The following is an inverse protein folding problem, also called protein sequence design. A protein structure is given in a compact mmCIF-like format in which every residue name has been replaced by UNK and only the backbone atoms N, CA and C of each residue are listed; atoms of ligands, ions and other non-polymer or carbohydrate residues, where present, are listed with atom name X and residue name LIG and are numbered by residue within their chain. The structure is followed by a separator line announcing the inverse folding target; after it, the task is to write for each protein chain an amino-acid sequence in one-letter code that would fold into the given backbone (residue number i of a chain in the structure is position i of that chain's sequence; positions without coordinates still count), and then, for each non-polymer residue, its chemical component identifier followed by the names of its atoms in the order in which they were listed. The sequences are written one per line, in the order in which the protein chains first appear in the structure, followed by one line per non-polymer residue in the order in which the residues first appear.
data_IF_492439707113
#
_entry.id   IF_492439707113
#
_cell.length_a   1.000
_cell.length_b   1.000
_cell.length_c   1.000
_cell.angle_alpha   90.00
_cell.angle_beta   90.00
_cell.angle_gamma   90.00
#
_symmetry.space_group_name_H-M   'P 1'
#
loop_
_entity.id
_entity.type
_entity.pdbx_description
1 polymer ?
#
# COMPACT_ATOMS: atom_id res chain seq x y z
N UNK A 1 -28.43 -9.72 -52.27
CA UNK A 1 -27.84 -10.16 -54.00
C UNK A 1 -26.63 -9.00 -53.69
N UNK A 2 -25.16 -9.36 -54.29
CA UNK A 2 -24.37 -9.96 -54.81
C UNK A 2 -23.24 -10.97 -54.38
N UNK A 3 -22.56 -11.96 -54.85
CA UNK A 3 -21.60 -12.73 -54.14
C UNK A 3 -20.69 -12.55 -55.16
N UNK A 4 -19.59 -12.91 -54.55
CA UNK A 4 -18.16 -13.15 -55.40
C UNK A 4 -17.45 -13.52 -54.00
N UNK A 5 -17.18 -15.15 -54.33
CA UNK A 5 -16.17 -15.75 -55.52
C UNK A 5 -14.93 -15.74 -55.58
N UNK A 6 -14.61 -16.80 -54.84
CA UNK A 6 -13.21 -17.71 -54.60
C UNK A 6 -12.19 -17.42 -55.92
N UNK A 7 -11.08 -17.51 -55.87
CA UNK A 7 -10.23 -17.60 -56.37
C UNK A 7 -8.46 -18.33 -55.71
N UNK A 8 -8.35 -19.67 -56.03
CA UNK A 8 -7.52 -20.64 -55.86
C UNK A 8 -6.59 -20.63 -56.59
N UNK A 9 -5.16 -20.14 -56.73
CA UNK A 9 -4.16 -20.65 -57.15
C UNK A 9 -2.96 -21.41 -56.90
N UNK A 10 -3.08 -22.38 -57.38
CA UNK A 10 -2.04 -23.78 -56.94
C UNK A 10 -0.97 -23.15 -57.71
N UNK A 11 0.02 -23.57 -57.40
CA UNK A 11 1.85 -23.25 -58.19
C UNK A 11 2.75 -24.34 -57.60
N UNK A 12 2.64 -25.26 -57.88
CA UNK A 12 3.82 -26.57 -58.71
C UNK A 12 5.17 -26.54 -57.92
N UNK A 13 5.81 -27.99 -57.45
CA UNK A 13 6.80 -28.11 -57.39
C UNK A 13 7.64 -28.32 -58.31
N UNK A 14 9.23 -27.93 -57.75
CA UNK A 14 10.50 -28.50 -58.46
C UNK A 14 11.30 -29.06 -57.84
N UNK A 15 11.43 -30.37 -57.62
CA UNK A 15 12.71 -30.55 -56.83
C UNK A 15 13.94 -30.47 -57.73
N UNK A 16 14.71 -30.07 -57.37
CA UNK A 16 15.96 -30.59 -57.84
C UNK A 16 16.73 -31.25 -56.92
N UNK A 17 17.33 -32.56 -56.87
CA UNK A 17 18.17 -33.01 -56.22
C UNK A 17 19.66 -33.04 -57.05
N UNK A 18 20.54 -32.54 -56.23
CA UNK A 18 22.07 -33.32 -56.25
C UNK A 18 22.78 -33.43 -55.11
N UNK A 19 23.25 -34.68 -55.34
CA UNK A 19 23.83 -35.77 -54.39
C UNK A 19 25.56 -35.57 -54.72
N UNK A 20 26.21 -35.35 -53.20
CA UNK A 20 27.37 -36.21 -52.55
C UNK A 20 28.75 -36.20 -53.11
N UNK A 21 30.18 -35.75 -52.69
CA UNK A 21 30.24 -36.65 -51.64
C UNK A 21 31.37 -35.71 -50.69
N UNK A 22 30.93 -36.74 -49.67
CA UNK A 22 32.18 -37.04 -48.47
C UNK A 22 33.56 -37.09 -48.89
N UNK A 23 34.24 -35.98 -47.57
CA UNK A 23 35.55 -36.71 -46.74
C UNK A 23 35.80 -35.71 -46.16
N UNK A 24 35.94 -36.62 -44.70
CA UNK A 24 36.52 -36.37 -43.80
C UNK A 24 37.62 -35.44 -43.48
N UNK A 25 37.74 -34.65 -42.40
CA UNK A 25 38.73 -34.12 -41.75
C UNK A 25 38.30 -34.24 -40.04
N UNK A 26 38.73 -35.27 -38.85
CA UNK A 26 38.58 -35.34 -37.86
C UNK A 26 39.64 -34.37 -37.10
N UNK A 27 38.95 -33.44 -36.53
CA UNK A 27 39.35 -32.10 -35.63
C UNK A 27 38.64 -31.95 -34.34
N UNK A 28 39.20 -32.62 -33.39
CA UNK A 28 38.86 -32.55 -31.88
C UNK A 28 39.77 -31.75 -31.60
N UNK A 29 38.26 -30.68 -30.78
CA UNK A 29 38.52 -29.26 -30.24
C UNK A 29 37.93 -29.70 -29.38
N UNK A 30 37.96 -29.83 -28.10
CA UNK A 30 37.06 -30.15 -26.99
C UNK A 30 37.14 -29.45 -25.83
N UNK A 31 36.81 -28.35 -26.44
CA UNK A 31 36.17 -27.48 -25.62
C UNK A 31 35.47 -27.35 -24.50
N UNK A 32 36.27 -27.94 -23.62
CA UNK A 32 36.23 -28.27 -22.05
C UNK A 32 35.65 -26.48 -22.00
N UNK A 33 34.46 -26.53 -21.90
CA UNK A 33 33.34 -25.34 -21.01
C UNK A 33 33.23 -25.61 -19.62
N UNK A 34 34.39 -26.26 -19.22
CA UNK A 34 34.64 -25.67 -17.60
C UNK A 34 33.38 -24.28 -17.09
N UNK A 35 32.06 -24.14 -17.28
CA UNK A 35 31.22 -23.57 -16.65
C UNK A 35 31.51 -23.53 -15.54
N UNK A 36 31.81 -22.67 -14.66
CA UNK A 36 31.95 -22.37 -12.85
C UNK A 36 30.20 -21.93 -12.77
N UNK A 37 29.36 -23.17 -12.60
CA UNK A 37 28.33 -22.68 -11.86
C UNK A 37 28.48 -22.35 -10.82
N UNK A 38 29.40 -21.49 -10.60
CA UNK A 38 28.18 -20.34 -8.86
C UNK A 38 26.95 -20.99 -9.46
N UNK A 39 26.53 -21.69 -8.69
CA UNK A 39 24.96 -21.49 -8.02
C UNK A 39 24.24 -20.13 -7.45
N UNK A 40 24.84 -19.24 -8.29
CA UNK A 40 24.13 -17.71 -7.35
C UNK A 40 22.58 -18.66 -7.51
N UNK A 41 22.59 -18.54 -5.92
CA UNK A 41 20.77 -18.78 -5.54
C UNK A 41 20.77 -17.77 -5.98
N UNK A 42 19.43 -17.67 -6.73
CA UNK A 42 19.19 -16.27 -7.38
C UNK A 42 18.25 -15.81 -6.21
N UNK A 43 18.84 -14.48 -5.45
CA UNK A 43 18.06 -14.09 -4.11
C UNK A 43 16.90 -13.10 -5.01
N UNK A 44 15.69 -14.14 -4.11
CA UNK A 44 14.76 -13.15 -5.08
C UNK A 44 14.33 -12.12 -3.92
N UNK A 45 14.34 -11.02 -4.88
CA UNK A 45 14.22 -9.67 -4.22
C UNK A 45 12.64 -9.36 -4.33
N UNK A 46 11.97 -8.44 -3.65
CA UNK A 46 10.71 -7.98 -3.75
C UNK A 46 10.78 -6.09 -3.39
N UNK A 47 9.98 -5.47 -4.17
CA UNK A 47 10.12 -4.13 -4.20
C UNK A 47 7.99 -3.76 -3.89
N UNK A 48 7.89 -3.32 -3.08
CA UNK A 48 6.66 -2.64 -2.94
C UNK A 48 6.13 -1.60 -2.62
N UNK A 49 5.06 -0.78 -3.14
CA UNK A 49 4.82 0.71 -2.82
C UNK A 49 4.10 0.69 -1.46
N UNK A 50 4.43 1.74 -0.74
CA UNK A 50 3.60 2.15 0.92
C UNK A 50 3.63 3.20 0.43
N UNK A 51 1.94 3.92 0.78
CA UNK A 51 1.19 4.84 0.57
C UNK A 51 0.80 5.62 1.57
N UNK A 52 0.37 7.28 1.70
CA UNK A 52 0.28 7.42 2.89
C UNK A 52 -0.52 9.08 2.63
N UNK A 53 -1.64 9.41 2.48
CA UNK A 53 -1.94 10.74 2.51
C UNK A 53 -1.19 12.19 2.98
N UNK A 54 -0.66 11.48 3.72
CA UNK A 54 -0.16 12.35 4.89
C UNK A 54 1.12 13.23 4.50
N UNK A 55 1.26 14.79 4.51
CA UNK A 55 2.72 15.33 3.91
C UNK A 55 3.73 14.41 4.51
N UNK A 56 4.83 15.26 3.95
CA UNK A 56 6.07 14.81 3.86
C UNK A 56 6.58 15.22 5.70
N UNK A 57 7.26 15.22 6.73
CA UNK A 57 8.04 15.65 7.99
C UNK A 57 6.86 15.06 8.99
N UNK A 58 5.70 14.60 8.42
CA UNK A 58 4.43 14.06 9.58
C UNK A 58 4.82 12.74 10.41
N UNK A 59 4.41 12.83 11.35
CA UNK A 59 4.46 11.36 12.08
C UNK A 59 3.73 9.44 11.37
N UNK A 60 2.91 10.24 10.55
CA UNK A 60 2.49 9.32 9.86
C UNK A 60 3.51 8.74 8.66
N UNK A 61 4.05 10.04 8.32
CA UNK A 61 5.23 9.57 6.68
C UNK A 61 6.26 9.52 7.51
N UNK A 62 7.24 9.68 8.30
CA UNK A 62 8.15 9.32 9.41
C UNK A 62 8.17 7.84 10.42
N UNK A 63 6.76 7.21 9.93
CA UNK A 63 6.42 5.42 10.37
C UNK A 63 6.25 5.13 9.26
N UNK A 64 5.68 5.60 8.21
CA UNK A 64 6.13 4.72 6.94
C UNK A 64 7.45 4.66 6.50
N UNK A 65 8.25 5.54 6.64
CA UNK A 65 9.76 5.60 6.19
C UNK A 65 10.46 4.49 7.37
N UNK A 66 10.16 4.88 8.77
CA UNK A 66 10.76 3.94 9.91
C UNK A 66 10.38 2.30 9.18
N UNK A 67 9.53 2.23 9.01
CA UNK A 67 8.64 0.40 8.61
C UNK A 67 9.43 -0.12 7.38
N UNK A 68 9.86 1.09 5.92
CA UNK A 68 10.60 0.57 5.32
C UNK A 68 11.72 0.36 5.31
N UNK A 69 12.97 1.35 6.22
CA UNK A 69 14.14 0.77 6.85
C UNK A 69 13.89 -0.42 7.44
N UNK A 70 12.64 -0.85 8.58
CA UNK A 70 13.09 -2.06 9.51
C UNK A 70 13.21 -3.09 8.75
N UNK A 71 12.24 -2.90 7.41
CA UNK A 71 11.94 -4.38 6.30
C UNK A 71 13.14 -4.09 5.80
N UNK A 72 13.69 -3.41 5.34
CA UNK A 72 15.11 -3.73 4.45
C UNK A 72 16.14 -4.14 5.20
N UNK A 73 16.27 -4.13 6.63
CA UNK A 73 17.31 -4.12 7.34
C UNK A 73 17.27 -6.00 7.66
N UNK A 74 16.05 -5.82 8.36
CA UNK A 74 15.63 -7.51 8.92
C UNK A 74 15.85 -8.11 7.66
N UNK A 75 14.84 -8.13 6.31
CA UNK A 75 15.65 -8.86 4.88
C UNK A 75 16.72 -8.44 4.55
N UNK A 76 17.99 -8.05 5.26
CA UNK A 76 19.22 -8.12 4.59
C UNK A 76 18.87 -7.46 3.04
N UNK A 77 17.98 -6.32 3.06
CA UNK A 77 17.94 -5.78 1.65
C UNK A 77 17.42 -6.68 0.57
N UNK A 78 17.25 -7.80 0.96
CA UNK A 78 16.30 -8.40 0.14
C UNK A 78 14.55 -8.06 -0.50
N UNK A 79 13.90 -7.25 0.89
CA UNK A 79 12.44 -6.53 1.06
C UNK A 79 13.03 -5.21 0.35
N UNK A 80 12.25 -4.28 -0.26
CA UNK A 80 12.09 -3.17 -0.42
C UNK A 80 10.91 -2.34 -0.64
N UNK A 81 10.58 -1.51 0.56
CA UNK A 81 8.92 -0.69 0.21
C UNK A 81 9.32 0.75 -0.25
N UNK A 82 9.08 1.16 -1.08
CA UNK A 82 8.94 2.43 -1.20
C UNK A 82 8.03 3.43 -0.84
N UNK A 83 8.30 4.14 -0.26
CA UNK A 83 6.84 5.12 0.51
C UNK A 83 6.69 6.48 -0.29
N UNK A 84 5.37 6.43 -0.78
CA UNK A 84 4.99 7.61 -1.60
C UNK A 84 3.84 8.53 -0.52
N UNK A 85 5.05 9.38 0.14
CA UNK A 85 3.88 10.77 0.69
C UNK A 85 3.19 11.62 -0.05
N UNK A 86 2.24 12.51 1.07
CA UNK A 86 1.92 13.39 0.42
C UNK A 86 0.84 12.99 -0.53
N UNK A 87 -0.35 12.62 -0.42
CA UNK A 87 -0.80 12.10 -1.61
C UNK A 87 -0.80 11.80 -3.18
N UNK A 88 0.69 11.07 -3.00
CA UNK A 88 1.13 11.21 -4.22
C UNK A 88 0.32 9.88 -5.32
N UNK A 89 0.09 9.03 -4.67
CA UNK A 89 -1.58 8.10 -5.07
C UNK A 89 -2.21 7.59 -4.48
N UNK A 90 -3.32 8.89 -4.02
CA UNK A 90 -4.44 9.43 -4.42
C UNK A 90 -4.63 9.51 -2.62
N UNK A 91 -5.49 10.14 -2.27
CA UNK A 91 -6.22 10.46 -1.30
C UNK A 91 -6.31 9.22 0.28
N UNK A 92 -6.75 9.66 1.50
CA UNK A 92 -7.12 8.49 2.22
C UNK A 92 -8.21 7.48 1.93
N UNK A 93 -9.23 7.82 1.04
CA UNK A 93 -10.23 6.92 0.80
C UNK A 93 -9.27 6.09 -0.34
N UNK A 94 -8.99 7.12 -1.90
CA UNK A 94 -8.31 6.23 -2.78
C UNK A 94 -7.28 5.03 -2.30
N UNK A 95 -6.41 5.49 -1.24
CA UNK A 95 -5.36 4.47 -1.13
C UNK A 95 -6.25 2.96 -0.20
N UNK A 96 -7.47 3.69 0.58
CA UNK A 96 -8.30 1.96 1.17
C UNK A 96 -8.27 1.57 0.03
N UNK A 97 -8.90 2.30 -0.84
CA UNK A 97 -9.90 1.31 -1.88
C UNK A 97 -8.86 0.58 -2.96
N UNK A 98 -7.67 1.02 -3.05
CA UNK A 98 -6.23 0.23 -3.86
C UNK A 98 -5.87 -0.09 -2.75
N UNK A 99 -6.06 0.03 -2.03
CA UNK A 99 -5.26 -1.48 -1.17
C UNK A 99 -6.46 -2.72 -0.59
N UNK A 100 -7.48 -2.25 -1.13
CA UNK A 100 -8.39 -3.65 -1.12
C UNK A 100 -8.40 -3.92 -2.46
N UNK A 101 -8.00 -3.38 -2.77
CA UNK A 101 -7.98 -4.16 -4.59
C UNK A 101 -6.69 -4.66 -5.03
N UNK A 102 -5.62 -4.66 -4.10
CA UNK A 102 -4.36 -5.25 -3.81
C UNK A 102 -3.29 -4.81 -4.92
N UNK A 103 -3.90 -3.53 -5.01
CA UNK A 103 -3.16 -2.85 -6.41
C UNK A 103 -1.73 -2.00 -5.88
N UNK A 104 -1.85 -1.50 -4.19
CA UNK A 104 -1.37 -1.07 -2.88
C UNK A 104 -1.35 -1.61 -1.88
N UNK A 105 -0.61 -2.51 -1.60
CA UNK A 105 -0.35 -3.17 -0.72
C UNK A 105 0.34 -3.14 0.51
N UNK A 106 0.52 -1.71 0.97
CA UNK A 106 0.40 -1.07 2.07
C UNK A 106 0.63 0.06 2.16
N UNK A 107 -0.55 0.43 3.43
CA UNK A 107 -0.95 1.64 3.40
C UNK A 107 -1.00 2.63 5.19
N UNK A 108 -0.10 3.56 5.43
CA UNK A 108 -0.15 4.34 6.59
C UNK A 108 -1.01 5.17 6.91
N UNK A 109 -2.16 5.66 7.35
CA UNK A 109 -2.78 6.34 7.45
C UNK A 109 -3.48 6.88 8.89
N UNK A 110 -4.23 8.19 9.45
CA UNK A 110 -4.98 7.91 10.39
C UNK A 110 -6.14 6.94 10.86
N UNK A 111 -6.40 6.71 11.75
CA UNK A 111 -7.92 5.69 11.63
C UNK A 111 -9.19 6.13 11.06
N UNK A 112 -9.23 8.03 11.21
CA UNK A 112 -10.52 8.47 11.67
C UNK A 112 -11.07 8.47 9.60
N UNK A 113 -10.00 8.31 9.25
CA UNK A 113 -10.81 8.39 7.31
C UNK A 113 -11.32 6.62 7.38
N UNK A 114 -10.35 6.04 7.93
CA UNK A 114 -10.67 4.34 7.92
C UNK A 114 -12.13 3.73 8.43
N UNK A 115 -13.11 5.06 9.79
CA UNK A 115 -14.30 4.56 9.91
C UNK A 115 -15.38 4.52 8.67
N UNK A 116 -15.06 4.74 7.91
CA UNK A 116 -16.06 4.90 6.79
C UNK A 116 -15.98 3.55 6.14
N UNK A 117 -14.68 2.74 6.34
CA UNK A 117 -14.95 1.31 5.78
C UNK A 117 -14.97 0.23 7.22
N UNK A 118 -14.47 0.81 8.15
CA UNK A 118 -14.40 0.03 9.40
C UNK A 118 -14.99 0.63 10.58
N UNK A 119 -16.22 1.02 10.67
CA UNK A 119 -16.92 1.52 11.47
C UNK A 119 -16.57 1.85 13.21
N UNK A 120 -16.27 0.81 13.77
CA UNK A 120 -15.69 0.23 14.86
C UNK A 120 -14.66 1.12 14.94
N UNK A 121 -14.06 1.14 14.28
CA UNK A 121 -11.83 2.30 14.30
C UNK A 121 -12.88 3.71 15.11
N UNK A 122 -14.20 3.86 15.20
CA UNK A 122 -14.59 5.13 15.77
C UNK A 122 -14.67 5.06 17.21
N UNK A 123 -14.24 4.08 17.71
CA UNK A 123 -13.43 4.05 18.95
C UNK A 123 -12.11 4.97 19.63
N UNK A 124 -11.40 5.59 18.68
CA UNK A 124 -10.47 6.27 19.01
C UNK A 124 -10.82 7.63 18.35
N UNK A 125 -11.93 8.21 17.71
CA UNK A 125 -12.97 9.18 17.81
C UNK A 125 -13.82 9.72 18.90
N UNK A 126 -14.05 8.84 20.11
CA UNK A 126 -14.54 9.06 21.02
C UNK A 126 -14.24 10.03 22.01
N UNK A 127 -14.78 11.29 22.13
CA UNK A 127 -14.01 12.39 23.28
C UNK A 127 -13.59 11.99 24.59
N UNK A 128 -12.42 11.81 25.19
CA UNK A 128 -11.83 11.86 26.65
C UNK A 128 -12.05 10.00 26.38
N UNK A 129 -11.55 9.58 26.07
CA UNK A 129 -11.47 7.39 25.80
C UNK A 129 -9.53 7.50 26.38
N UNK A 130 -9.10 8.30 26.59
CA UNK A 130 -7.92 8.17 26.68
C UNK A 130 -7.13 9.92 27.11
N UNK A 131 -7.01 9.48 28.56
CA UNK A 131 -6.64 10.91 29.37
C UNK A 131 -5.09 11.37 29.19
N UNK A 132 -4.20 10.36 28.41
CA UNK A 132 -3.16 10.86 27.93
C UNK A 132 -2.65 9.71 26.95
N UNK A 133 -1.11 10.28 26.67
CA UNK A 133 -0.52 9.90 25.15
C UNK A 133 0.04 8.09 25.96
N UNK A 134 0.24 8.31 26.97
CA UNK A 134 1.23 7.47 27.87
C UNK A 134 -0.28 6.24 28.14
N UNK A 135 -1.18 6.86 28.45
CA UNK A 135 -3.03 5.68 28.43
C UNK A 135 -2.63 5.48 27.30
N UNK A 136 -3.02 5.92 26.51
CA UNK A 136 -3.14 5.75 24.82
C UNK A 136 -2.37 4.36 24.44
N UNK A 137 -1.04 4.66 24.66
CA UNK A 137 0.17 3.49 24.14
C UNK A 137 0.17 2.69 25.30
N UNK A 138 -0.19 2.47 26.46
CA UNK A 138 -0.66 1.12 26.89
C UNK A 138 -1.94 0.58 26.78
N UNK A 139 -3.14 0.79 26.53
CA UNK A 139 -4.10 0.40 25.48
C UNK A 139 -3.93 0.04 24.16
N UNK A 140 -3.31 0.83 23.10
CA UNK A 140 -2.64 0.16 22.02
C UNK A 140 -1.75 -1.01 22.20
N UNK A 141 -0.96 -1.26 23.44
CA UNK A 141 0.31 -2.00 23.04
C UNK A 141 -0.12 -3.12 23.68
N UNK A 142 -1.63 -3.31 24.60
CA UNK A 142 -2.63 -4.30 25.72
C UNK A 142 -3.04 -5.50 23.91
N UNK A 143 -2.52 -6.83 24.86
CA UNK A 143 -2.78 -7.76 23.23
C UNK A 143 -3.95 -7.71 23.43
N UNK A 144 -4.93 -7.66 24.63
CA UNK A 144 -6.30 -8.11 24.17
C UNK A 144 -7.23 -7.05 23.29
N UNK A 145 -7.01 -5.39 23.63
CA UNK A 145 -6.81 -4.42 22.52
C UNK A 145 -6.76 -4.84 21.20
N UNK A 146 -4.83 -4.72 21.04
CA UNK A 146 -4.59 -5.10 19.96
C UNK A 146 -5.41 -6.02 19.11
N UNK A 147 -5.78 -7.09 19.59
CA UNK A 147 -6.42 -8.27 19.04
C UNK A 147 -7.92 -8.38 18.64
N UNK A 148 -8.62 -6.93 19.14
CA UNK A 148 -10.17 -6.52 18.87
C UNK A 148 -10.06 -5.51 17.68
N UNK A 149 -9.00 -5.04 17.65
CA UNK A 149 -9.14 -3.60 16.75
C UNK A 149 -7.93 -4.78 15.47
N UNK A 150 -7.50 -5.80 15.73
CA UNK A 150 -6.84 -6.35 14.45
C UNK A 150 -7.89 -7.32 13.48
N UNK A 151 -9.09 -7.99 14.05
CA UNK A 151 -10.07 -8.05 13.61
C UNK A 151 -11.01 -7.51 13.12
N UNK A 152 -11.20 -6.30 13.62
CA UNK A 152 -11.72 -5.33 13.07
C UNK A 152 -11.32 -5.14 11.34
N UNK A 153 -10.21 -4.86 11.73
CA UNK A 153 -8.83 -4.74 10.51
C UNK A 153 -9.77 -5.98 9.17
N UNK A 154 -9.79 -7.58 10.29
CA UNK A 154 -9.30 -8.81 9.40
C UNK A 154 -10.84 -8.58 8.65
N UNK A 155 -12.06 -8.23 9.67
CA UNK A 155 -13.36 -8.10 8.49
C UNK A 155 -13.72 -7.51 7.85
N UNK A 156 -12.64 -6.28 7.94
CA UNK A 156 -12.78 -4.92 7.03
C UNK A 156 -12.11 -5.70 5.66
N UNK A 157 -11.13 -6.62 5.24
CA UNK A 157 -10.30 -6.99 4.63
C UNK A 157 -9.76 -6.57 4.49
N UNK A 158 -8.84 -6.30 5.53
CA UNK A 158 -7.18 -5.55 5.94
C UNK A 158 -6.88 -6.50 7.01
N UNK A 159 -5.14 -5.96 6.80
CA UNK A 159 -4.01 -6.65 7.90
C UNK A 159 -3.62 -5.78 8.46
N UNK A 160 -4.22 -5.44 10.01
CA UNK A 160 -3.22 -4.82 10.66
C UNK A 160 -1.91 -5.61 10.81
N UNK A 161 -0.47 -4.60 10.68
CA UNK A 161 0.41 -4.63 10.48
C UNK A 161 1.68 -4.04 12.12
N UNK A 162 0.65 -2.75 12.51
CA UNK A 162 0.94 -2.11 13.41
C UNK A 162 0.05 -0.67 14.08
N UNK A 163 0.17 -0.20 15.28
CA UNK A 163 0.05 1.48 15.65
C UNK A 163 0.86 1.43 15.78
N UNK A 164 0.57 3.19 16.00
CA UNK A 164 1.55 4.45 16.42
C UNK A 164 0.55 5.21 16.43
N UNK A 165 0.72 6.07 17.97
CA UNK A 165 0.07 6.90 18.27
C UNK A 165 0.65 8.60 17.48
N UNK A 166 -0.39 9.55 17.33
CA UNK A 166 0.14 10.81 16.43
C UNK A 166 -0.29 12.09 17.40
N UNK A 167 -0.56 11.61 18.52
CA UNK A 167 -1.03 12.99 19.74
C UNK A 167 -2.70 12.89 19.91
N UNK A 168 -3.16 14.18 20.38
CA UNK A 168 -4.42 14.90 20.52
C UNK A 168 -5.11 15.58 19.44
N UNK A 169 -5.89 15.46 18.37
CA UNK A 169 -6.67 16.28 17.63
C UNK A 169 -6.80 17.65 18.40
N UNK A 170 -6.24 18.40 17.89
CA UNK A 170 -6.57 19.89 18.16
C UNK A 170 -7.33 20.61 17.36
N UNK A 171 -7.96 22.03 17.53
CA UNK A 171 -8.75 22.80 16.61
C UNK A 171 -7.60 23.99 16.29
N UNK A 172 -7.47 24.37 15.59
CA UNK A 172 -6.83 25.34 15.01
C UNK A 172 -7.90 26.53 14.58
N UNK A 173 -8.01 27.98 14.90
CA UNK A 173 -9.23 28.57 14.95
C UNK A 173 -8.46 30.06 14.18
N UNK A 174 -9.09 30.68 13.22
CA UNK A 174 -8.30 32.25 12.90
C UNK A 174 -9.17 33.47 14.12
N UNK A 175 -9.95 33.01 15.31
CA UNK A 175 -11.02 33.63 16.03
C UNK A 175 -10.92 32.75 17.37
N UNK A 176 -10.54 33.29 18.18
CA UNK A 176 -10.59 32.78 19.69
C UNK A 176 -11.52 32.11 20.01
N UNK A 177 -11.92 31.44 20.74
CA UNK A 177 -13.17 30.37 21.46
C UNK A 177 -12.64 30.03 23.11
N UNK A 178 -13.63 31.01 23.15
CA UNK A 178 -12.97 31.07 25.07
C UNK A 178 -14.67 30.40 25.71
N UNK A 179 -15.83 29.90 24.86
CA UNK A 179 -16.73 29.50 25.48
C UNK A 179 -17.69 28.96 24.18
N UNK A 180 -18.70 27.84 24.76
CA UNK A 180 -19.22 27.04 23.73
C UNK A 180 -19.89 27.98 22.41
N UNK A 181 -20.65 29.31 23.06
CA UNK A 181 -21.35 29.87 21.93
C UNK A 181 -20.77 30.28 20.66
N UNK A 182 -19.21 30.54 20.65
CA UNK A 182 -18.36 30.96 19.72
C UNK A 182 -18.21 29.90 19.21
N UNK A 183 -17.97 28.84 19.20
CA UNK A 183 -18.50 27.82 18.29
C UNK A 183 -19.68 27.98 16.77
N UNK A 184 -20.60 28.23 17.13
CA UNK A 184 -21.66 28.78 16.12
C UNK A 184 -21.48 29.71 15.38
N UNK A 185 -21.51 28.57 13.79
CA UNK A 185 -21.30 29.67 12.42
C UNK A 185 -19.95 29.58 11.92
N UNK A 186 -19.03 28.72 12.78
CA UNK A 186 -17.70 28.64 12.00
C UNK A 186 -17.42 27.49 11.32
N UNK A 187 -16.82 27.82 10.67
CA UNK A 187 -16.49 27.13 9.10
C UNK A 187 -15.16 26.09 9.44
N UNK A 188 -15.38 24.91 9.90
CA UNK A 188 -14.30 24.31 10.33
C UNK A 188 -14.42 22.54 9.43
N UNK A 189 -13.11 22.57 8.98
CA UNK A 189 -12.49 21.57 8.08
C UNK A 189 -12.47 20.22 8.59
N UNK A 190 -12.67 18.97 8.74
CA UNK A 190 -12.72 17.41 8.72
C UNK A 190 -11.89 17.04 8.49
N UNK A 191 -11.41 15.48 8.76
CA UNK A 191 -11.41 14.48 8.10
C UNK A 191 -12.88 13.83 7.24
N UNK A 192 -12.58 13.05 6.47
CA UNK A 192 -13.79 12.52 5.85
C UNK A 192 -14.25 11.21 7.35
N UNK A 193 -15.05 11.78 7.93
CA UNK A 193 -15.22 10.67 9.03
C UNK A 193 -16.81 11.23 9.84
N UNK A 194 -18.32 11.06 9.56
CA UNK A 194 -19.67 11.07 10.00
C UNK A 194 -19.34 11.21 11.51
N UNK A 195 -18.73 10.70 12.23
CA UNK A 195 -19.01 11.14 13.95
C UNK A 195 -18.00 12.71 14.00
N UNK A 196 -16.64 12.74 13.25
CA UNK A 196 -16.48 13.79 13.11
C UNK A 196 -17.40 15.00 12.73
N UNK A 197 -18.06 15.11 11.93
CA UNK A 197 -18.95 15.91 11.42
C UNK A 197 -20.34 15.84 12.05
N UNK A 198 -21.27 14.79 12.84
CA UNK A 198 -21.70 14.88 13.81
C UNK A 198 -21.31 15.78 15.04
N UNK A 199 -20.15 15.40 15.80
CA UNK A 199 -19.97 16.14 16.72
C UNK A 199 -19.89 17.75 16.56
N UNK A 200 -19.08 18.27 15.23
CA UNK A 200 -18.80 19.46 15.27
C UNK A 200 -20.66 20.29 14.59
N UNK A 201 -21.16 19.51 13.86
CA UNK A 201 -22.77 20.03 13.67
C UNK A 201 -23.34 20.25 15.06
N UNK A 202 -23.26 19.57 16.42
CA UNK A 202 -23.34 19.12 17.17
C UNK A 202 -23.37 20.47 18.23
N UNK A 203 -21.87 21.05 18.26
CA UNK A 203 -22.00 22.73 18.87
C UNK A 203 -22.33 23.77 17.92
N UNK A 204 -22.70 23.92 16.69
CA UNK A 204 -22.89 24.82 16.00
C UNK A 204 -22.64 25.33 14.90
#
# INVERSE_FOLDING_TARGET
MKKFTTATTDIKKRRILRVVPVLAAAGILSVVLTGCGSSDEEVQRYSWPLATASPEDTVTQIFAERFAEEVSDLSNGKMKIQVYANSTLGGDRDLLETCSDGDIPFVVQNTAPQVSFMSDLAVFDLPCVFDSLDDCRKKIDDPEFYGLISDVYTDGGYHLLGMADQGFRVMSTNKPVNNFADFKGQKIRTMENSYHLAFWKALG
#
